data_IF_282755189539
#
_entry.id   IF_282755189539
#
_cell.length_a   1.000
_cell.length_b   1.000
_cell.length_c   1.000
_cell.angle_alpha   90.00
_cell.angle_beta   90.00
_cell.angle_gamma   90.00
#
_symmetry.space_group_name_H-M   'P 1'
#
loop_
_entity.id
_entity.type
_entity.pdbx_description
1 polymer ?
#
# COMPACT_ATOMS: atom_id res chain seq x y z
N UNK A 1 0.82 43.41 14.57
CA UNK A 1 1.47 42.13 15.06
C UNK A 1 1.65 41.21 14.63
N UNK A 2 2.51 40.95 13.54
CA UNK A 2 3.03 40.09 12.59
C UNK A 2 3.95 39.04 13.30
N UNK A 3 4.13 37.93 14.20
CA UNK A 3 4.59 37.11 14.41
C UNK A 3 5.58 36.94 13.45
N UNK A 4 7.22 36.18 13.60
CA UNK A 4 8.11 35.93 12.53
C UNK A 4 7.52 34.77 12.46
N UNK A 5 7.72 34.05 11.20
CA UNK A 5 7.70 33.21 10.25
C UNK A 5 9.16 32.18 10.68
N UNK A 6 8.55 31.18 11.50
CA UNK A 6 10.20 30.68 11.30
C UNK A 6 10.73 29.71 10.18
N UNK A 7 11.78 30.35 9.47
CA UNK A 7 12.59 29.72 8.92
C UNK A 7 12.77 28.34 8.69
N UNK A 8 12.17 27.53 8.40
CA UNK A 8 12.24 26.00 8.40
C UNK A 8 13.45 25.91 6.92
N UNK A 9 14.59 25.58 7.39
CA UNK A 9 15.67 25.07 6.41
C UNK A 9 15.42 24.01 5.39
N UNK A 10 14.48 23.38 5.30
CA UNK A 10 14.15 22.67 4.60
C UNK A 10 13.15 22.89 3.33
N UNK A 11 12.57 24.55 3.36
CA UNK A 11 11.94 24.86 2.58
C UNK A 11 11.91 25.75 1.46
N UNK A 12 12.54 25.10 0.19
CA UNK A 12 13.24 25.98 -1.14
C UNK A 12 11.87 26.60 -1.63
N UNK A 13 12.03 27.82 -2.17
CA UNK A 13 11.49 29.02 -2.94
C UNK A 13 11.66 28.62 -4.38
N UNK A 14 10.42 28.27 -4.62
CA UNK A 14 10.19 28.10 -6.05
C UNK A 14 9.86 29.08 -6.86
N UNK A 15 11.51 29.93 -7.10
CA UNK A 15 11.32 31.28 -8.10
C UNK A 15 11.15 30.40 -9.70
N UNK A 16 10.27 30.62 -10.26
CA UNK A 16 9.39 30.39 -11.62
C UNK A 16 10.94 31.23 -12.71
N UNK A 17 11.53 30.04 -13.22
CA UNK A 17 12.42 30.58 -14.56
C UNK A 17 11.29 30.67 -15.51
N UNK A 18 10.99 32.39 -16.06
CA UNK A 18 10.50 32.25 -17.17
C UNK A 18 11.01 31.40 -18.35
N UNK A 19 10.36 30.52 -18.99
CA UNK A 19 10.67 30.11 -20.25
C UNK A 19 10.28 31.13 -21.56
N UNK A 20 11.44 30.65 -22.55
CA UNK A 20 11.29 31.59 -23.53
C UNK A 20 10.30 30.74 -24.71
N UNK A 21 9.64 31.67 -25.06
CA UNK A 21 8.45 31.29 -26.37
C UNK A 21 8.77 30.48 -27.45
N UNK A 22 8.54 29.23 -27.43
CA UNK A 22 8.37 28.29 -28.08
C UNK A 22 7.29 28.51 -29.20
N UNK A 23 7.15 28.63 -30.87
CA UNK A 23 6.89 29.57 -31.60
C UNK A 23 5.79 28.44 -32.07
N UNK A 24 4.76 28.42 -32.22
CA UNK A 24 3.87 27.30 -34.11
C UNK A 24 4.89 27.47 -34.71
N UNK A 25 4.72 25.71 -35.79
CA UNK A 25 4.10 25.73 -36.87
C UNK A 25 2.97 24.56 -37.03
N UNK A 26 1.93 24.82 -37.73
CA UNK A 26 0.69 24.46 -38.35
C UNK A 26 2.07 23.14 -39.21
N UNK A 27 0.79 22.20 -38.74
CA UNK A 27 1.21 20.47 -39.51
C UNK A 27 -0.13 20.30 -39.71
N UNK A 28 -0.83 20.04 -41.27
CA UNK A 28 -1.95 19.77 -41.74
C UNK A 28 -2.37 18.01 -41.70
N UNK A 29 -3.57 17.78 -41.42
CA UNK A 29 -4.06 16.59 -42.20
C UNK A 29 -5.00 16.53 -43.02
N UNK A 30 -5.80 15.34 -44.09
CA UNK A 30 -5.03 14.13 -43.80
C UNK A 30 -4.91 12.97 -45.31
N UNK A 31 -5.37 11.92 -45.12
CA UNK A 31 -6.03 10.85 -45.77
C UNK A 31 -4.74 9.79 -47.13
N UNK A 32 -5.58 8.83 -46.79
CA UNK A 32 -5.52 7.77 -47.35
C UNK A 32 -5.13 6.20 -46.77
N UNK A 33 -6.79 5.37 -47.22
CA UNK A 33 -6.28 4.05 -46.81
C UNK A 33 -5.82 2.98 -48.10
N UNK A 34 -5.90 1.47 -48.33
CA UNK A 34 -6.14 0.13 -47.51
C UNK A 34 -5.07 -0.20 -46.93
N UNK A 35 -5.92 -1.52 -46.21
CA UNK A 35 -6.04 -2.63 -46.12
C UNK A 35 -4.86 -3.64 -45.39
N UNK A 36 -5.22 -4.61 -44.59
CA UNK A 36 -5.29 -6.32 -43.76
C UNK A 36 -3.84 -6.25 -43.63
N UNK A 37 -3.88 -6.28 -42.58
CA UNK A 37 -2.46 -7.46 -41.94
C UNK A 37 -3.19 -7.81 -40.36
N UNK A 38 -3.64 -8.56 -39.76
CA UNK A 38 -3.81 -9.32 -38.82
C UNK A 38 -2.74 -8.59 -37.99
N UNK A 39 -2.62 -8.09 -36.89
CA UNK A 39 -1.83 -7.15 -36.25
C UNK A 39 -2.29 -8.09 -34.65
N UNK A 40 -0.79 -8.73 -34.78
CA UNK A 40 -0.95 -9.50 -32.95
C UNK A 40 -0.71 -7.72 -31.99
N UNK A 41 -1.71 -8.13 -31.03
CA UNK A 41 -1.86 -6.76 -30.46
C UNK A 41 -0.02 -6.48 -29.45
N UNK A 42 0.79 -5.92 -29.27
CA UNK A 42 2.17 -5.91 -28.88
C UNK A 42 1.59 -5.96 -27.71
N UNK A 43 2.47 -6.92 -27.05
CA UNK A 43 2.60 -7.17 -25.97
C UNK A 43 3.10 -5.70 -24.90
N UNK A 44 1.95 -4.94 -24.31
CA UNK A 44 2.59 -3.40 -23.85
C UNK A 44 3.29 -3.91 -21.83
N UNK A 45 4.52 -2.99 -22.80
CA UNK A 45 5.45 -3.32 -21.65
C UNK A 45 5.46 -2.59 -20.08
N UNK A 46 4.81 -2.93 -19.20
CA UNK A 46 4.81 -1.67 -18.02
C UNK A 46 5.70 -0.34 -18.28
N UNK A 47 5.31 0.77 -17.76
CA UNK A 47 5.77 1.92 -18.10
C UNK A 47 7.05 1.96 -16.49
N UNK A 48 7.73 2.49 -17.09
CA UNK A 48 8.88 2.26 -16.06
C UNK A 48 8.41 3.31 -14.27
N UNK A 49 8.94 2.79 -13.38
CA UNK A 49 8.67 3.69 -12.26
C UNK A 49 9.02 4.79 -12.02
N UNK A 50 10.40 5.28 -12.79
CA UNK A 50 10.67 6.46 -12.74
C UNK A 50 11.03 6.81 -14.16
N UNK A 51 10.76 8.48 -14.13
CA UNK A 51 11.35 9.15 -15.70
C UNK A 51 13.24 9.22 -15.33
N UNK A 52 13.34 9.39 -16.30
CA UNK A 52 14.28 9.48 -16.70
C UNK A 52 15.52 11.10 -15.99
N UNK A 53 13.90 11.86 -15.52
CA UNK A 53 14.80 12.78 -14.64
C UNK A 53 14.97 12.57 -12.80
N UNK A 54 14.43 11.10 -13.16
CA UNK A 54 14.24 10.31 -11.34
C UNK A 54 12.95 10.86 -10.45
N UNK A 55 12.10 11.32 -11.33
CA UNK A 55 10.78 11.84 -10.90
C UNK A 55 9.77 10.15 -11.02
N UNK A 56 9.39 10.05 -10.00
CA UNK A 56 8.35 8.95 -9.61
C UNK A 56 7.21 8.75 -10.46
N UNK A 57 6.46 7.87 -10.73
CA UNK A 57 5.41 7.73 -11.69
C UNK A 57 3.82 8.06 -11.03
N UNK A 58 2.93 8.79 -11.61
CA UNK A 58 2.15 8.77 -10.70
C UNK A 58 1.37 7.25 -10.46
N UNK A 59 1.46 6.32 -11.26
CA UNK A 59 1.26 4.62 -10.86
C UNK A 59 2.28 4.30 -9.53
N UNK A 60 3.58 4.43 -9.34
CA UNK A 60 4.21 3.95 -8.88
C UNK A 60 4.09 4.59 -7.27
N UNK A 61 3.47 5.83 -7.47
CA UNK A 61 3.07 6.50 -6.02
C UNK A 61 2.05 6.57 -5.67
N UNK A 62 1.03 5.97 -6.63
CA UNK A 62 -0.31 5.58 -5.91
C UNK A 62 -0.33 3.76 -5.62
N UNK A 63 0.17 3.08 -6.16
CA UNK A 63 0.63 1.85 -5.73
C UNK A 63 1.82 1.62 -4.29
N UNK A 64 2.26 2.46 -4.14
CA UNK A 64 3.27 2.73 -3.05
C UNK A 64 2.37 2.89 -1.41
N UNK A 65 1.56 4.30 -1.94
CA UNK A 65 0.30 4.39 -1.00
C UNK A 65 -0.48 3.39 -0.61
N UNK A 66 -0.79 3.04 -1.16
CA UNK A 66 -2.08 1.96 -1.52
C UNK A 66 -1.10 1.00 -0.46
N UNK A 67 -0.13 0.27 -1.00
CA UNK A 67 0.65 -0.58 -0.06
C UNK A 67 0.87 -0.17 1.01
N UNK A 68 1.11 0.72 1.44
CA UNK A 68 1.54 0.73 2.57
C UNK A 68 0.12 1.31 3.84
N UNK A 69 -0.63 1.77 2.71
CA UNK A 69 -2.16 1.97 3.58
C UNK A 69 -2.59 0.74 3.94
N UNK A 70 -2.52 -0.51 3.06
CA UNK A 70 -3.05 -1.54 3.46
C UNK A 70 -2.47 -2.18 4.45
N UNK A 71 -0.74 -1.78 4.08
CA UNK A 71 0.15 -2.83 5.10
C UNK A 71 0.16 -2.22 6.57
N UNK A 72 -0.36 -0.59 6.84
CA UNK A 72 -0.06 -0.09 7.85
C UNK A 72 -1.69 -0.23 8.82
N UNK A 73 -2.88 -0.34 8.05
CA UNK A 73 -4.15 -0.84 8.71
C UNK A 73 -4.14 -2.14 9.90
N UNK A 74 -3.29 -2.99 8.72
CA UNK A 74 -3.02 -4.14 9.50
C UNK A 74 -2.00 -4.38 10.46
N UNK A 75 -1.13 -3.95 10.21
CA UNK A 75 0.23 -3.63 11.10
C UNK A 75 0.11 -2.96 12.29
N UNK A 76 -1.04 -1.96 12.41
CA UNK A 76 -1.83 -1.24 13.81
C UNK A 76 -2.30 -1.76 14.34
N UNK A 77 -2.90 -2.66 14.58
CA UNK A 77 -3.97 -3.71 15.15
C UNK A 77 -2.87 -4.95 15.27
N UNK A 78 -1.69 -5.53 14.76
CA UNK A 78 -1.09 -6.57 14.74
C UNK A 78 0.06 -6.16 15.88
N UNK A 79 0.86 -4.68 15.90
CA UNK A 79 1.27 -4.19 16.75
C UNK A 79 0.20 -3.57 17.55
N UNK A 80 -1.27 -3.38 17.78
CA UNK A 80 -1.69 -3.48 19.16
C UNK A 80 -1.89 -4.58 19.70
N UNK A 81 -1.84 -5.87 19.09
CA UNK A 81 -1.72 -7.22 19.87
C UNK A 81 0.32 -7.53 20.78
N UNK A 82 0.48 -6.79 20.14
CA UNK A 82 2.41 -6.60 20.42
C UNK A 82 2.66 -5.59 21.19
N UNK A 83 1.45 -4.72 21.73
CA UNK A 83 2.33 -2.97 22.24
C UNK A 83 1.78 -2.60 23.60
N UNK A 84 0.23 -2.83 23.64
CA UNK A 84 -0.52 -2.90 24.38
C UNK A 84 -1.44 -3.31 24.57
N UNK A 85 -2.06 -4.65 23.73
CA UNK A 85 -2.64 -5.79 23.92
C UNK A 85 -1.60 -6.69 24.68
N UNK A 86 -2.63 -8.10 25.29
CA UNK A 86 -2.20 -9.46 25.76
C UNK A 86 -0.92 -9.80 25.42
N UNK A 87 0.25 -10.23 25.52
CA UNK A 87 1.30 -10.17 25.22
C UNK A 87 0.94 -12.03 24.17
N UNK A 88 1.42 -11.93 22.91
CA UNK A 88 1.32 -13.33 22.06
C UNK A 88 1.29 -14.63 22.99
N UNK A 89 2.08 -14.39 24.45
CA UNK A 89 2.05 -15.87 25.14
C UNK A 89 0.98 -16.02 26.41
N UNK A 90 0.77 -14.96 26.47
CA UNK A 90 -0.64 -14.40 27.55
C UNK A 90 -2.08 -15.49 26.31
N UNK A 91 -1.88 -15.45 25.02
CA UNK A 91 -3.31 -15.61 24.13
C UNK A 91 -3.12 -17.36 24.18
N UNK A 92 -1.61 -17.94 24.05
CA UNK A 92 -1.25 -19.23 24.08
C UNK A 92 -1.43 -19.79 25.55
N UNK A 93 -1.52 -19.13 26.41
CA UNK A 93 -1.56 -20.49 27.75
C UNK A 93 -3.07 -20.06 28.01
N UNK A 94 -3.61 -18.91 27.49
CA UNK A 94 -5.15 -18.69 27.72
C UNK A 94 -6.08 -20.10 26.53
N UNK A 95 -5.65 -19.95 25.31
CA UNK A 95 -5.95 -21.01 24.70
C UNK A 95 -5.37 -22.79 25.20
N UNK A 96 -4.79 -22.53 26.01
CA UNK A 96 -4.54 -24.15 26.60
C UNK A 96 -5.07 -24.54 27.63
N UNK A 97 -5.48 -23.10 28.46
CA UNK A 97 -6.17 -23.37 29.31
C UNK A 97 -7.86 -23.76 29.03
N UNK A 98 -7.91 -22.84 28.40
CA UNK A 98 -9.72 -23.56 27.69
C UNK A 98 -9.53 -24.90 27.38
N UNK A 99 -8.71 -25.36 26.67
CA UNK A 99 -8.25 -26.43 25.99
C UNK A 99 -7.91 -27.76 27.42
N UNK A 100 -7.54 -27.73 28.27
CA UNK A 100 -7.51 -28.74 29.27
C UNK A 100 -8.56 -28.70 29.84
N UNK A 101 -9.45 -27.21 30.50
CA UNK A 101 -10.57 -27.42 30.54
C UNK A 101 -11.84 -27.79 30.20
N UNK A 102 -11.76 -27.94 29.03
CA UNK A 102 -12.66 -29.01 27.81
C UNK A 102 -12.57 -29.68 28.18
N UNK A 103 -11.32 -30.48 27.94
CA UNK A 103 -10.85 -32.31 28.52
C UNK A 103 -11.24 -32.27 29.38
N UNK A 104 -10.69 -31.69 30.43
CA UNK A 104 -11.35 -32.06 32.04
C UNK A 104 -12.96 -32.21 32.05
N UNK A 105 -13.72 -31.63 31.46
CA UNK A 105 -15.16 -31.84 31.59
C UNK A 105 -15.29 -32.88 30.71
N UNK A 106 -14.81 -32.99 29.45
CA UNK A 106 -14.96 -34.16 28.96
C UNK A 106 -15.01 -35.74 29.50
N UNK A 107 -13.71 -36.00 30.14
CA UNK A 107 -13.48 -36.92 31.33
C UNK A 107 -14.55 -36.92 32.47
N UNK A 108 -15.00 -35.90 32.63
CA UNK A 108 -16.28 -35.79 34.11
C UNK A 108 -17.45 -36.45 33.27
N UNK A 109 -17.56 -36.30 32.19
CA UNK A 109 -19.20 -36.69 31.38
C UNK A 109 -18.48 -37.80 30.66
N UNK A 110 -17.44 -38.25 31.00
CA UNK A 110 -17.75 -39.92 30.41
C UNK A 110 -17.16 -40.64 31.80
N UNK A 111 -17.13 -40.35 32.70
CA UNK A 111 -16.65 -40.87 34.34
C UNK A 111 -18.46 -40.85 34.18
N UNK A 112 -19.21 -39.82 34.71
CA UNK A 112 -20.79 -39.70 34.46
C UNK A 112 -21.78 -40.64 33.77
N UNK A 113 -21.14 -40.50 32.64
CA UNK A 113 -21.63 -41.51 31.78
C UNK A 113 -21.55 -43.37 31.46
N UNK A 114 -20.35 -44.00 32.89
CA UNK A 114 -20.44 -44.25 32.89
C UNK A 114 -19.36 -45.48 31.37
N UNK A 115 -18.55 -44.42 31.08
CA UNK A 115 -18.12 -44.98 29.76
C UNK A 115 -16.51 -45.17 29.75
N UNK A 116 -15.87 -44.89 31.01
CA UNK A 116 -14.69 -44.87 31.29
C UNK A 116 -14.12 -46.55 31.89
#
# INVERSE_FOLDING_TARGET
MSGPQSDDPNVVDAEIVGEPAVGSPSASVPTTSPASAASVPPVAVPPADYSEGGVPSFDYVRDKIENRSNTAVGSIELAGIGGSGPDVKSLDEQWAKREEAGRAKLDEIRRSLGRD
#
